data_IF_581881903280
#
_entry.id   IF_581881903280
#
_cell.length_a   1.000
_cell.length_b   1.000
_cell.length_c   1.000
_cell.angle_alpha   90.00
_cell.angle_beta   90.00
_cell.angle_gamma   90.00
#
_symmetry.space_group_name_H-M   'P 1'
#
loop_
_entity.id
_entity.type
_entity.pdbx_description
1 polymer ?
#
# COMPACT_ATOMS: atom_id res chain seq x y z
N UNK A 1 -21.70 24.60 -17.58
CA UNK A 1 -20.86 24.54 -16.43
C UNK A 1 -21.02 22.70 -16.46
N UNK A 2 -19.52 22.27 -16.17
CA UNK A 2 -19.65 20.50 -15.73
C UNK A 2 -19.60 20.84 -14.63
N UNK A 3 -20.14 19.24 -14.01
CA UNK A 3 -20.41 18.88 -12.20
C UNK A 3 -18.71 18.94 -12.05
N UNK A 4 -18.64 18.29 -10.77
CA UNK A 4 -17.75 17.89 -9.77
C UNK A 4 -17.70 16.55 -9.32
N UNK A 5 -16.54 15.79 -9.59
CA UNK A 5 -16.81 14.19 -8.88
C UNK A 5 -15.92 14.88 -7.78
N UNK A 6 -16.71 14.24 -6.75
CA UNK A 6 -15.86 14.17 -5.07
C UNK A 6 -15.68 12.90 -4.74
N UNK A 7 -14.14 12.49 -4.74
CA UNK A 7 -14.18 11.50 -3.82
C UNK A 7 -14.47 11.82 -2.18
N UNK A 8 -15.39 10.99 -1.32
CA UNK A 8 -15.72 11.04 -0.06
C UNK A 8 -15.39 10.36 0.85
N UNK A 9 -14.53 10.01 1.58
CA UNK A 9 -14.36 9.10 2.46
C UNK A 9 -15.25 9.03 3.23
N UNK A 10 -15.40 7.34 3.63
CA UNK A 10 -16.29 6.80 4.51
C UNK A 10 -15.37 6.57 5.94
N UNK A 11 -15.98 6.21 7.16
CA UNK A 11 -15.59 5.83 8.21
C UNK A 11 -14.84 4.10 7.93
N UNK A 12 -14.16 4.00 8.93
CA UNK A 12 -13.41 2.88 8.51
C UNK A 12 -13.87 1.84 9.35
N UNK A 13 -14.69 2.03 10.81
CA UNK A 13 -15.30 1.20 11.92
C UNK A 13 -16.09 2.12 12.76
N UNK A 14 -15.69 3.71 12.81
CA UNK A 14 -16.57 3.86 13.82
C UNK A 14 -16.78 5.52 13.12
N UNK A 15 -18.46 5.89 13.49
CA UNK A 15 -19.01 6.57 12.44
C UNK A 15 -18.48 8.26 12.85
N UNK A 16 -18.15 8.17 13.77
CA UNK A 16 -17.61 9.66 14.24
C UNK A 16 -16.31 10.26 13.62
N UNK A 17 -15.53 9.35 12.90
CA UNK A 17 -14.72 9.45 11.62
C UNK A 17 -15.41 10.28 10.48
N UNK A 18 -16.44 10.70 10.37
CA UNK A 18 -17.04 11.07 8.96
C UNK A 18 -16.47 12.61 9.47
N UNK A 19 -16.18 13.21 7.71
CA UNK A 19 -15.86 14.53 7.96
C UNK A 19 -17.71 15.57 7.67
N UNK A 20 -17.47 16.53 8.80
CA UNK A 20 -18.07 17.40 8.49
C UNK A 20 -18.86 17.85 6.64
N UNK A 21 -17.32 18.01 6.26
CA UNK A 21 -16.88 18.05 4.87
C UNK A 21 -17.83 17.22 4.28
N UNK A 22 -17.49 15.98 3.85
CA UNK A 22 -18.14 14.71 3.89
C UNK A 22 -19.52 14.70 3.96
N UNK A 23 -20.18 14.74 4.93
CA UNK A 23 -21.20 15.24 5.10
C UNK A 23 -22.41 16.39 4.53
N UNK A 24 -21.95 17.37 4.94
CA UNK A 24 -22.43 18.57 3.76
C UNK A 24 -22.70 18.13 1.91
N UNK A 25 -21.25 17.74 1.79
CA UNK A 25 -21.27 17.14 0.17
C UNK A 25 -22.57 16.01 -0.22
N UNK A 26 -22.39 15.19 0.84
CA UNK A 26 -23.23 14.03 0.74
C UNK A 26 -24.72 14.21 0.36
N UNK A 27 -25.02 15.39 0.99
CA UNK A 27 -26.37 16.53 1.09
C UNK A 27 -26.29 17.15 0.07
N UNK A 28 -25.79 17.74 -0.52
CA UNK A 28 -25.65 18.75 -1.70
C UNK A 28 -25.44 18.01 -2.97
N UNK A 29 -24.39 17.16 -3.09
CA UNK A 29 -24.77 16.14 -4.80
C UNK A 29 -26.21 15.78 -5.01
N UNK A 30 -26.02 15.80 -6.25
CA UNK A 30 -27.04 15.27 -7.06
C UNK A 30 -27.63 13.68 -7.41
N UNK A 31 -26.16 13.06 -7.04
CA UNK A 31 -26.04 11.28 -6.85
C UNK A 31 -24.83 11.33 -5.98
N UNK A 32 -24.82 10.10 -5.52
CA UNK A 32 -23.62 8.94 -4.71
C UNK A 32 -23.67 7.92 -5.28
N UNK A 33 -22.88 7.83 -6.11
CA UNK A 33 -21.84 6.20 -6.94
C UNK A 33 -21.27 5.90 -5.45
N UNK A 34 -22.13 4.20 -4.96
CA UNK A 34 -21.23 3.37 -4.32
C UNK A 34 -20.56 2.21 -4.41
N UNK A 35 -20.12 1.43 -3.46
CA UNK A 35 -19.55 0.19 -4.16
C UNK A 35 -20.44 -0.77 -3.81
N UNK A 36 -21.15 -0.73 -2.72
CA UNK A 36 -22.29 -1.73 -1.82
C UNK A 36 -23.47 -0.70 -1.87
N UNK A 37 -24.44 -0.41 -2.43
CA UNK A 37 -25.15 0.28 -1.87
C UNK A 37 -26.41 -0.11 -0.74
N UNK A 38 -26.64 -1.37 -0.47
CA UNK A 38 -26.88 -2.17 0.83
C UNK A 38 -26.35 -1.98 2.02
N UNK A 39 -24.43 -1.75 1.79
CA UNK A 39 -23.54 -1.39 2.86
C UNK A 39 -23.91 0.45 3.26
N UNK A 40 -24.10 1.06 2.02
CA UNK A 40 -23.92 2.61 2.05
C UNK A 40 -24.97 3.18 2.51
N UNK A 41 -26.17 2.66 1.96
CA UNK A 41 -27.88 3.22 2.70
C UNK A 41 -28.06 2.82 4.19
N UNK A 42 -26.90 1.94 4.96
CA UNK A 42 -27.18 2.17 6.68
C UNK A 42 -26.27 3.52 7.07
N UNK A 43 -25.53 3.86 6.13
CA UNK A 43 -24.33 5.06 5.98
C UNK A 43 -25.20 6.42 6.64
N UNK A 44 -25.63 6.63 5.14
CA UNK A 44 -26.92 7.75 4.59
C UNK A 44 -27.70 7.64 5.54
N UNK A 45 -28.68 6.83 5.91
CA UNK A 45 -29.90 6.52 7.01
C UNK A 45 -29.57 7.19 8.71
N UNK A 46 -28.36 6.61 8.69
CA UNK A 46 -27.67 7.39 10.09
C UNK A 46 -27.37 8.64 9.95
N UNK A 47 -27.04 9.24 9.18
CA UNK A 47 -26.96 10.70 9.08
C UNK A 47 -27.62 12.11 8.08
N UNK A 48 -28.98 10.93 8.10
CA UNK A 48 -30.19 11.63 7.33
C UNK A 48 -30.13 12.23 5.96
N UNK A 49 -29.12 11.50 5.24
CA UNK A 49 -28.70 11.90 4.02
C UNK A 49 -29.90 11.21 2.72
N UNK A 50 -30.90 11.83 2.03
CA UNK A 50 -31.64 11.60 1.05
C UNK A 50 -30.78 11.57 -0.54
N UNK A 51 -30.16 12.06 -0.91
CA UNK A 51 -29.22 11.77 -2.14
C UNK A 51 -29.37 10.75 -2.92
N UNK A 52 -30.06 10.77 -3.92
CA UNK A 52 -30.39 9.09 -4.56
C UNK A 52 -29.01 8.36 -4.85
N UNK A 53 -28.54 6.81 -4.89
CA UNK A 53 -27.62 6.42 -5.14
C UNK A 53 -27.82 5.62 -5.99
N UNK A 54 -26.39 5.05 -7.02
CA UNK A 54 -26.32 4.01 -7.99
C UNK A 54 -24.83 3.47 -7.68
N UNK A 55 -24.88 2.23 -8.14
CA UNK A 55 -23.68 0.77 -7.50
C UNK A 55 -22.49 1.63 -8.24
N UNK A 56 -21.62 1.68 -8.07
CA UNK A 56 -20.03 2.00 -8.80
C UNK A 56 -19.21 0.91 -7.67
N UNK A 57 -19.14 -0.23 -8.75
CA UNK A 57 -18.18 -1.70 -8.44
C UNK A 57 -17.33 -2.02 -9.08
N UNK A 58 -16.25 -2.92 -9.00
CA UNK A 58 -15.10 -3.62 -9.39
C UNK A 58 -15.87 -4.45 -10.60
N UNK A 59 -16.80 -4.66 -10.60
CA UNK A 59 -17.12 -5.55 -11.94
C UNK A 59 -18.44 -4.65 -12.96
N UNK A 60 -18.39 -3.47 -12.44
CA UNK A 60 -18.96 -2.51 -13.51
C UNK A 60 -18.36 -1.71 -13.73
N UNK A 61 -17.13 -0.72 -13.25
CA UNK A 61 -16.40 0.24 -13.15
C UNK A 61 -16.17 0.89 -14.23
N UNK A 62 -15.90 0.27 -15.63
CA UNK A 62 -15.75 0.98 -16.17
C UNK A 62 -16.74 1.34 -17.00
N UNK A 63 -17.79 0.52 -17.27
CA UNK A 63 -19.00 1.37 -18.32
C UNK A 63 -19.60 2.16 -17.45
N UNK A 64 -20.06 1.94 -15.83
CA UNK A 64 -20.19 2.60 -14.71
C UNK A 64 -19.82 3.76 -14.90
N UNK A 65 -18.26 4.46 -15.08
CA UNK A 65 -17.85 5.51 -15.03
C UNK A 65 -17.98 6.25 -16.28
N UNK A 66 -17.75 5.41 -17.43
CA UNK A 66 -18.47 6.73 -18.49
C UNK A 66 -20.23 6.93 -18.30
N UNK A 67 -21.18 6.39 -18.03
CA UNK A 67 -22.12 7.29 -17.23
C UNK A 67 -22.18 8.17 -16.18
N UNK A 68 -21.48 7.76 -15.65
CA UNK A 68 -20.92 8.91 -14.77
C UNK A 68 -20.83 10.12 -15.01
N UNK A 69 -19.52 10.38 -15.66
CA UNK A 69 -18.74 11.34 -16.56
C UNK A 69 -19.71 11.86 -17.75
N UNK A 70 -20.74 11.25 -17.84
CA UNK A 70 -21.48 12.15 -19.19
C UNK A 70 -22.89 13.22 -17.98
N UNK A 71 -22.99 12.23 -16.84
CA UNK A 71 -23.66 13.13 -16.30
C UNK A 71 -23.12 14.53 -15.66
N UNK A 72 -21.96 14.16 -15.36
CA UNK A 72 -20.98 15.60 -14.57
C UNK A 72 -20.75 16.09 -16.02
N UNK A 73 -20.84 16.06 -17.33
CA UNK A 73 -20.76 16.80 -18.17
C UNK A 73 -21.83 17.66 -18.45
N UNK A 74 -23.19 17.24 -17.86
CA UNK A 74 -24.24 18.03 -17.97
C UNK A 74 -24.45 18.34 -16.58
N UNK A 75 -23.32 19.07 -15.94
CA UNK A 75 -23.55 19.57 -14.69
C UNK A 75 -23.86 19.09 -13.69
N UNK A 76 -24.26 18.03 -13.46
CA UNK A 76 -24.58 17.01 -12.09
C UNK A 76 -22.97 16.73 -11.04
N UNK A 77 -23.35 17.30 -10.27
CA UNK A 77 -22.50 17.13 -9.34
C UNK A 77 -22.53 15.14 -8.24
N UNK A 78 -21.78 14.45 -8.11
CA UNK A 78 -21.22 13.00 -8.25
C UNK A 78 -20.42 13.12 -6.83
N UNK A 79 -20.57 12.30 -5.88
CA UNK A 79 -19.60 12.01 -4.77
C UNK A 79 -19.61 10.31 -5.12
N UNK A 80 -18.55 10.04 -4.97
CA UNK A 80 -17.78 8.54 -4.80
C UNK A 80 -17.79 8.09 -3.22
N UNK A 81 -18.85 7.17 -2.70
CA UNK A 81 -18.14 6.67 -2.00
C UNK A 81 -17.38 5.00 -2.12
N UNK A 82 -17.02 4.42 -1.23
CA UNK A 82 -16.26 2.96 -0.82
C UNK A 82 -17.37 2.86 0.78
N UNK A 83 -17.40 1.04 0.60
CA UNK A 83 -17.90 0.62 1.69
C UNK A 83 -16.95 1.26 3.29
N UNK A 84 -15.88 1.31 2.97
CA UNK A 84 -14.84 1.80 4.05
C UNK A 84 -13.75 2.66 3.59
N UNK A 85 -13.43 4.00 4.15
CA UNK A 85 -12.34 4.69 3.72
C UNK A 85 -12.46 5.42 2.79
N UNK A 86 -11.13 5.71 2.00
CA UNK A 86 -10.99 6.89 1.43
C UNK A 86 -10.84 6.24 -0.03
N UNK A 87 -11.78 6.83 -1.19
CA UNK A 87 -12.20 6.04 -2.61
C UNK A 87 -10.96 6.28 -3.43
N UNK A 88 -10.92 4.68 -4.05
CA UNK A 88 -9.22 5.01 -5.08
C UNK A 88 -7.98 4.44 -4.29
N UNK A 89 -8.15 4.09 -3.39
CA UNK A 89 -7.09 3.10 -2.05
C UNK A 89 -7.99 1.58 -1.64
N UNK A 90 -7.24 1.10 -2.70
CA UNK A 90 -7.30 -0.22 -2.64
C UNK A 90 -8.75 -0.69 -2.54
N UNK A 91 -9.68 0.26 -3.71
CA UNK A 91 -10.95 0.18 -3.77
C UNK A 91 -11.33 0.50 -5.17
N UNK A 92 -13.05 0.82 -5.79
CA UNK A 92 -13.08 1.28 -6.84
C UNK A 92 -12.77 3.04 -6.93
N UNK A 93 -12.62 3.74 -7.89
CA UNK A 93 -12.14 4.67 -7.85
C UNK A 93 -11.15 5.23 -8.92
N UNK A 94 -9.87 4.63 -9.22
CA UNK A 94 -8.87 5.40 -9.69
C UNK A 94 -9.56 5.24 -11.36
N UNK A 95 -10.35 4.06 -12.19
CA UNK A 95 -10.63 4.40 -13.36
C UNK A 95 -11.37 5.48 -13.69
N UNK A 96 -12.27 5.59 -12.47
CA UNK A 96 -13.54 7.02 -12.76
C UNK A 96 -12.27 8.48 -12.70
N UNK A 97 -11.86 8.30 -11.95
CA UNK A 97 -10.89 10.11 -11.87
C UNK A 97 -9.66 10.02 -12.92
N UNK A 98 -9.33 8.71 -13.36
CA UNK A 98 -8.34 8.87 -14.79
C UNK A 98 -9.51 9.33 -16.33
N UNK A 99 -11.03 8.83 -16.20
CA UNK A 99 -11.70 9.51 -17.45
C UNK A 99 -12.11 10.86 -16.79
N UNK A 100 -12.36 11.53 -15.88
CA UNK A 100 -12.75 12.40 -15.60
C UNK A 100 -11.55 13.18 -15.84
N UNK A 101 -10.19 13.20 -15.60
CA UNK A 101 -9.08 14.11 -16.31
C UNK A 101 -8.94 14.12 -18.00
N UNK A 102 -9.28 12.84 -18.55
CA UNK A 102 -9.62 12.76 -20.13
C UNK A 102 -10.24 13.36 -20.45
N UNK A 103 -11.73 13.53 -20.14
CA UNK A 103 -12.72 14.37 -20.31
C UNK A 103 -12.79 16.04 -19.79
N UNK A 104 -11.96 16.49 -19.27
CA UNK A 104 -11.89 17.91 -18.40
C UNK A 104 -12.82 17.72 -17.30
N UNK A 105 -12.83 17.00 -16.66
CA UNK A 105 -14.44 16.93 -15.46
C UNK A 105 -13.34 17.31 -14.10
N UNK A 106 -13.50 18.47 -13.55
CA UNK A 106 -12.99 18.82 -12.46
C UNK A 106 -13.38 16.89 -11.14
N UNK A 107 -12.40 16.54 -10.53
CA UNK A 107 -12.56 16.05 -9.72
C UNK A 107 -12.01 16.81 -8.00
N UNK A 108 -12.53 16.10 -7.14
CA UNK A 108 -11.54 16.85 -5.60
C UNK A 108 -11.92 15.71 -4.51
N UNK A 109 -11.04 15.54 -3.94
CA UNK A 109 -10.80 13.98 -3.02
C UNK A 109 -11.14 15.24 -1.41
N UNK A 110 -12.01 14.75 -0.97
CA UNK A 110 -12.05 15.34 0.72
C UNK A 110 -11.00 14.07 1.66
N UNK A 111 -10.28 14.99 2.32
CA UNK A 111 -10.21 14.46 3.45
C UNK A 111 -10.46 13.61 4.22
N UNK A 112 -10.05 12.35 4.68
CA UNK A 112 -11.15 11.70 5.66
C UNK A 112 -10.35 10.16 6.36
N UNK A 113 -11.27 8.99 6.41
CA UNK A 113 -10.41 7.89 7.18
C UNK A 113 -9.80 7.13 6.02
N UNK A 114 -8.58 6.84 6.33
CA UNK A 114 -7.99 5.74 6.14
C UNK A 114 -6.91 4.63 6.50
N UNK A 115 -6.91 3.70 6.51
CA UNK A 115 -6.85 2.52 7.53
C UNK A 115 -5.51 2.67 7.03
N UNK A 116 -4.49 2.37 6.36
CA UNK A 116 -3.13 2.63 5.85
C UNK A 116 -2.53 3.69 6.85
N UNK A 117 -3.04 4.59 6.75
CA UNK A 117 -2.44 6.00 7.14
C UNK A 117 -2.83 5.86 8.97
N UNK A 118 -3.76 5.77 9.06
CA UNK A 118 -4.30 5.14 10.71
C UNK A 118 -2.83 4.51 11.11
N UNK A 119 -3.10 3.01 10.95
CA UNK A 119 -2.23 1.85 10.85
C UNK A 119 -0.86 2.58 11.20
N UNK A 120 -0.22 3.43 10.37
CA UNK A 120 1.41 3.70 9.99
C UNK A 120 0.98 4.80 11.40
N UNK A 121 0.75 5.59 11.40
CA UNK A 121 0.93 6.76 12.30
C UNK A 121 0.81 6.32 14.05
N UNK A 122 -0.04 5.20 13.88
CA UNK A 122 0.37 4.49 15.23
C UNK A 122 0.93 3.44 15.50
N UNK A 123 1.91 3.04 14.26
CA UNK A 123 2.62 1.64 14.05
C UNK A 123 3.97 1.85 15.33
N UNK A 124 4.70 3.28 15.10
CA UNK A 124 5.72 3.44 15.95
C UNK A 124 7.23 3.17 14.97
N UNK A 125 6.82 3.09 13.18
CA UNK A 125 7.69 2.10 12.31
C UNK A 125 7.94 4.06 11.58
N UNK A 126 8.86 3.88 10.58
CA UNK A 126 9.24 5.33 9.82
C UNK A 126 8.30 6.00 8.91
N UNK A 127 7.51 6.89 9.17
CA UNK A 127 6.47 7.40 8.26
C UNK A 127 6.99 8.33 7.33
N UNK A 128 8.30 8.89 6.89
CA UNK A 128 8.64 9.64 5.83
C UNK A 128 8.41 8.89 4.42
N UNK A 129 8.89 7.76 4.63
CA UNK A 129 8.98 7.05 3.17
C UNK A 129 8.20 5.46 3.42
N UNK A 130 7.08 5.15 2.94
CA UNK A 130 6.72 3.85 3.34
C UNK A 130 5.47 3.40 1.58
N UNK A 131 5.89 2.04 1.46
CA UNK A 131 5.17 1.58 0.41
C UNK A 131 3.83 0.85 0.63
N UNK A 132 2.98 1.11 0.05
CA UNK A 132 1.52 0.39 0.45
C UNK A 132 1.45 -0.12 -0.88
N UNK A 133 0.93 -1.91 -0.35
CA UNK A 133 1.02 -2.89 -1.17
C UNK A 133 -0.88 -3.49 -1.04
N UNK A 134 -1.95 -2.65 -0.47
CA UNK A 134 -2.70 -3.06 -0.51
C UNK A 134 -3.41 -4.49 0.23
N UNK A 135 -4.14 -5.32 -0.14
CA UNK A 135 -4.01 -6.71 -0.25
C UNK A 135 -3.06 -7.02 -1.58
N UNK A 136 -2.37 -8.22 -1.09
CA UNK A 136 -1.79 -8.70 -1.79
C UNK A 136 -2.15 -10.02 -2.97
N UNK A 137 -1.88 -9.66 -4.05
CA UNK A 137 -2.34 -10.29 -5.30
C UNK A 137 -3.26 -12.20 -4.82
N UNK A 138 -4.37 -12.06 -5.62
CA UNK A 138 -4.92 -13.84 -5.43
C UNK A 138 -4.07 -14.70 -6.61
N UNK A 139 -3.96 -14.26 -7.12
CA UNK A 139 -3.26 -15.16 -8.65
C UNK A 139 -1.75 -15.42 -7.95
N UNK A 140 -1.52 -16.81 -7.51
CA UNK A 140 -0.08 -17.35 -7.10
C UNK A 140 1.18 -16.29 -7.66
N UNK A 141 1.00 -16.45 -9.02
CA UNK A 141 2.72 -15.99 -9.73
C UNK A 141 2.76 -14.64 -9.52
N UNK A 142 1.81 -13.72 -9.67
CA UNK A 142 1.76 -12.30 -9.16
C UNK A 142 1.73 -11.96 -8.22
N UNK A 143 1.08 -12.57 -6.93
CA UNK A 143 1.31 -12.97 -5.76
C UNK A 143 3.01 -12.96 -5.16
N UNK A 144 3.62 -14.06 -5.69
CA UNK A 144 5.01 -14.49 -5.49
C UNK A 144 6.11 -13.73 -5.88
N UNK A 145 5.65 -12.79 -7.25
CA UNK A 145 6.44 -11.90 -7.62
C UNK A 145 6.77 -10.18 -6.73
N UNK A 146 5.18 -9.88 -6.48
CA UNK A 146 4.83 -9.02 -5.67
C UNK A 146 5.96 -9.15 -3.93
N UNK A 147 5.73 -10.66 -3.15
CA UNK A 147 6.67 -10.51 -2.42
C UNK A 147 8.12 -11.05 -2.30
N UNK A 148 8.52 -11.29 -3.81
CA UNK A 148 10.02 -11.37 -3.51
C UNK A 148 10.42 -9.63 -4.41
N UNK A 149 9.54 -8.99 -4.76
CA UNK A 149 9.66 -7.43 -4.72
C UNK A 149 10.26 -6.46 -3.35
N UNK A 150 9.41 -7.53 -2.67
CA UNK A 150 9.19 -6.75 -1.13
C UNK A 150 10.55 -7.40 -0.50
N UNK A 151 11.49 -7.92 -0.53
CA UNK A 151 12.63 -8.92 -0.19
C UNK A 151 13.64 -7.81 0.14
N UNK A 152 13.97 -6.93 -0.75
CA UNK A 152 14.77 -5.58 -0.63
C UNK A 152 14.31 -4.39 -0.67
N UNK A 153 12.67 -4.32 0.16
CA UNK A 153 12.83 -2.89 -0.01
C UNK A 153 12.60 -2.54 1.25
N UNK A 154 13.43 -1.67 1.67
CA UNK A 154 13.67 -0.18 2.79
C UNK A 154 12.98 0.42 3.33
N UNK A 155 11.98 0.66 2.99
CA UNK A 155 10.72 1.32 3.70
C UNK A 155 9.69 0.78 4.52
N UNK A 156 9.28 1.21 5.09
CA UNK A 156 7.91 0.96 5.78
C UNK A 156 6.88 -0.10 4.99
N UNK A 157 6.61 -0.64 5.07
CA UNK A 157 5.79 -2.10 4.20
C UNK A 157 4.25 -1.74 4.50
N UNK A 158 3.27 -1.27 4.01
CA UNK A 158 2.13 -1.74 4.88
C UNK A 158 0.96 -2.18 4.00
N UNK A 159 0.58 -3.37 4.54
CA UNK A 159 0.00 -4.90 3.88
C UNK A 159 -1.56 -4.82 4.74
N UNK A 160 -2.73 -4.45 3.81
CA UNK A 160 -4.11 -4.79 4.17
C UNK A 160 -4.24 -6.50 4.35
N UNK A 161 -4.94 -6.78 5.33
CA UNK A 161 -5.46 -8.35 5.24
C UNK A 161 -6.61 -8.84 6.06
N UNK A 162 -7.25 -10.06 5.32
CA UNK A 162 -8.67 -10.47 6.15
C UNK A 162 -7.88 -11.75 7.08
N UNK A 163 -8.69 -12.21 7.78
CA UNK A 163 -8.25 -12.93 8.96
C UNK A 163 -8.09 -14.42 8.69
N UNK A 164 -8.98 -14.71 7.54
CA UNK A 164 -8.49 -16.06 7.04
C UNK A 164 -7.66 -16.28 6.00
N UNK A 165 -7.30 -15.13 6.05
CA UNK A 165 -5.81 -15.33 4.76
C UNK A 165 -4.33 -15.09 5.65
N UNK A 166 -4.60 -14.43 6.98
CA UNK A 166 -2.99 -14.05 7.63
C UNK A 166 -2.14 -14.61 7.91
N UNK A 167 -2.44 -15.96 8.53
CA UNK A 167 -1.63 -17.00 8.84
C UNK A 167 -1.18 -17.03 7.30
N UNK A 168 -1.35 -17.41 6.23
CA UNK A 168 -0.69 -17.76 5.34
C UNK A 168 -0.15 -16.84 4.95
N UNK A 169 -0.30 -15.24 4.61
CA UNK A 169 0.26 -14.32 3.99
C UNK A 169 1.33 -14.17 5.09
N UNK A 170 1.60 -14.08 6.40
CA UNK A 170 2.63 -13.97 7.35
C UNK A 170 3.48 -15.02 7.23
N UNK A 171 3.31 -16.50 6.55
CA UNK A 171 4.53 -17.18 6.49
C UNK A 171 4.77 -17.33 5.41
N UNK A 172 3.98 -16.65 4.42
CA UNK A 172 4.80 -16.85 2.75
C UNK A 172 5.74 -15.24 3.49
N UNK A 173 5.28 -14.09 3.85
CA UNK A 173 6.46 -13.25 3.77
C UNK A 173 7.60 -13.47 4.91
N UNK A 174 7.25 -14.47 5.98
CA UNK A 174 8.53 -15.18 6.94
C UNK A 174 9.49 -15.90 5.98
N UNK A 175 8.66 -16.53 5.32
CA UNK A 175 9.74 -17.54 4.03
C UNK A 175 10.59 -16.64 3.36
N UNK A 176 10.05 -15.20 2.79
CA UNK A 176 10.35 -14.49 1.69
C UNK A 176 11.84 -13.38 2.19
N UNK A 177 10.79 -12.79 3.59
CA UNK A 177 11.64 -11.84 3.84
C UNK A 177 12.28 -12.15 5.14
N UNK A 178 12.61 -12.75 6.09
CA UNK A 178 13.49 -13.21 7.15
C UNK A 178 12.13 -12.46 7.61
N UNK A 179 12.58 -13.38 9.55
CA UNK A 179 11.68 -12.59 10.49
C UNK A 179 12.02 -11.26 11.15
N UNK A 180 11.23 -10.66 9.75
CA UNK A 180 11.04 -8.91 10.32
C UNK A 180 10.07 -8.97 11.74
N UNK A 181 10.43 -7.22 11.84
CA UNK A 181 9.72 -6.73 12.86
C UNK A 181 8.12 -6.12 12.52
N UNK A 182 6.59 -5.73 12.92
CA UNK A 182 5.82 -5.30 12.13
C UNK A 182 4.85 -5.41 13.43
N UNK A 183 4.23 -4.18 13.67
CA UNK A 183 3.33 -3.77 14.27
C UNK A 183 1.63 -3.93 13.52
N UNK A 184 0.99 -4.79 13.97
CA UNK A 184 -0.12 -5.70 13.49
C UNK A 184 -1.51 -4.55 14.17
N UNK A 185 -2.09 -3.74 13.39
CA UNK A 185 -3.04 -3.31 13.61
C UNK A 185 -4.33 -4.18 13.17
N UNK A 186 -5.45 -4.51 13.92
CA UNK A 186 -6.63 -5.17 14.11
C UNK A 186 -7.75 -4.35 14.48
N UNK A 187 -8.77 -4.26 13.75
CA UNK A 187 -10.30 -3.62 13.64
C UNK A 187 -9.63 -2.06 14.27
N UNK A 188 -9.09 -1.68 13.31
CA UNK A 188 -8.97 -0.12 13.57
C UNK A 188 -10.07 0.79 13.68
N UNK A 189 -10.29 1.83 14.80
CA UNK A 189 -11.47 2.49 14.90
C UNK A 189 -12.69 1.87 15.49
N UNK A 190 -12.68 0.60 15.54
CA UNK A 190 -13.88 -0.34 16.42
C UNK A 190 -13.90 -0.86 17.78
N UNK A 191 -14.64 -0.90 18.28
CA UNK A 191 -14.96 -1.53 19.55
C UNK A 191 -13.40 -2.01 20.05
N UNK A 192 -13.05 -3.11 18.92
CA UNK A 192 -12.50 -4.62 19.18
C UNK A 192 -10.94 -4.03 18.71
N UNK A 193 -10.78 -2.75 18.62
CA UNK A 193 -9.09 -2.05 18.07
C UNK A 193 -8.17 -2.53 19.21
N UNK A 194 -7.19 -3.41 18.19
CA UNK A 194 -5.75 -3.89 18.75
C UNK A 194 -4.68 -3.28 18.13
N UNK A 195 -3.71 -2.69 18.81
CA UNK A 195 -2.59 -3.16 18.44
C UNK A 195 -1.04 -4.08 18.96
N UNK A 196 -0.35 -4.58 18.09
CA UNK A 196 0.83 -4.88 18.69
C UNK A 196 1.98 -5.32 17.72
N UNK A 197 2.85 -5.44 18.44
CA UNK A 197 4.57 -4.80 18.18
C UNK A 197 4.91 -6.50 18.36
N UNK A 198 5.44 -7.08 17.39
CA UNK A 198 5.66 -8.58 17.05
C UNK A 198 6.84 -8.68 15.94
N UNK A 199 7.27 -10.01 15.98
CA UNK A 199 8.00 -10.45 14.45
C UNK A 199 7.18 -10.91 14.04
N UNK A 200 7.41 -11.48 12.91
CA UNK A 200 6.59 -12.53 11.84
C UNK A 200 6.07 -14.01 12.93
N UNK A 201 7.44 -14.13 13.48
CA UNK A 201 7.73 -15.54 14.26
C UNK A 201 6.90 -15.03 15.57
N UNK A 202 6.39 -14.45 16.04
CA UNK A 202 5.79 -14.02 17.28
C UNK A 202 4.30 -14.04 17.06
N UNK A 203 4.05 -13.24 15.88
CA UNK A 203 2.61 -13.33 14.99
C UNK A 203 2.15 -15.01 14.81
N UNK A 204 3.18 -15.89 13.87
CA UNK A 204 2.68 -16.89 13.83
C UNK A 204 2.34 -17.86 15.20
N UNK A 205 2.91 -17.88 16.41
CA UNK A 205 2.98 -18.29 17.38
C UNK A 205 1.57 -18.15 17.95
N UNK A 206 1.35 -16.56 18.03
CA UNK A 206 0.21 -16.27 19.06
C UNK A 206 -1.18 -16.42 17.99
N UNK A 207 -1.05 -17.19 16.61
CA UNK A 207 -1.92 -17.33 15.82
C UNK A 207 -2.19 -19.12 15.81
N UNK A 208 -1.33 -19.77 16.78
CA UNK A 208 -1.38 -21.08 17.34
C UNK A 208 -2.48 -21.18 18.14
N UNK A 209 -2.62 -20.24 18.84
CA UNK A 209 -3.65 -20.10 20.24
C UNK A 209 -4.74 -19.53 19.83
N UNK A 210 -4.67 -18.36 19.38
CA UNK A 210 -5.70 -17.32 18.94
C UNK A 210 -6.30 -17.58 17.45
N UNK A 211 -7.39 -17.77 17.38
CA UNK A 211 -8.31 -17.43 15.77
C UNK A 211 -7.98 -16.03 15.34
N UNK A 212 -7.13 -15.47 14.31
CA UNK A 212 -7.54 -14.52 13.54
C UNK A 212 -8.76 -14.17 12.90
N UNK A 213 -9.55 -12.90 13.66
CA UNK A 213 -10.56 -12.72 13.56
C UNK A 213 -10.79 -10.96 12.78
N UNK A 214 -11.73 -9.93 12.73
CA UNK A 214 -11.86 -9.05 11.90
C UNK A 214 -10.55 -8.82 11.05
N UNK A 215 -10.39 -7.45 10.73
CA UNK A 215 -9.57 -6.97 9.45
C UNK A 215 -7.63 -6.68 10.13
N UNK A 216 -7.24 -6.64 9.54
CA UNK A 216 -5.39 -6.59 9.96
C UNK A 216 -5.18 -5.56 8.94
N UNK A 217 -4.40 -4.56 9.55
CA UNK A 217 -2.87 -3.98 8.61
C UNK A 217 -2.16 -4.33 9.28
N UNK A 218 -1.56 -4.60 8.39
CA UNK A 218 0.57 -4.81 8.46
C UNK A 218 1.06 -3.96 8.50
N UNK A 219 2.02 -3.60 9.43
CA UNK A 219 2.96 -2.67 9.47
C UNK A 219 4.08 -2.85 9.33
N UNK A 220 4.82 -2.99 8.45
CA UNK A 220 6.12 -3.72 8.28
C UNK A 220 7.73 -3.11 8.36
N UNK A 221 8.64 -3.44 9.06
CA UNK A 221 9.82 -2.82 8.90
C UNK A 221 10.46 -2.97 7.65
N UNK A 222 11.10 -2.34 6.80
CA UNK A 222 11.82 -2.54 5.68
C UNK A 222 13.16 -2.64 5.85
N UNK A 223 14.03 -3.26 4.81
CA UNK A 223 15.14 -3.89 5.45
C UNK A 223 16.08 -3.47 5.35
N UNK A 224 16.94 -3.54 6.26
CA UNK A 224 17.74 -2.27 6.79
C UNK A 224 19.10 -1.88 5.89
N UNK A 225 19.46 -0.89 5.67
CA UNK A 225 20.37 -0.53 4.45
C UNK A 225 21.65 -0.88 4.73
N UNK A 226 22.09 -0.83 5.87
CA UNK A 226 23.29 -1.46 6.57
C UNK A 226 23.51 -2.77 6.19
N UNK A 227 22.43 -3.52 6.66
CA UNK A 227 22.54 -5.02 6.69
C UNK A 227 22.87 -5.33 5.12
N UNK A 228 21.89 -4.84 4.02
CA UNK A 228 21.72 -5.18 2.43
C UNK A 228 23.56 -4.27 2.11
N UNK A 229 23.91 -3.38 2.48
CA UNK A 229 25.58 -3.11 1.84
C UNK A 229 26.12 -3.82 2.66
N UNK A 230 25.92 -4.50 4.02
CA UNK A 230 27.18 -5.74 4.33
C UNK A 230 27.14 -7.01 3.62
N UNK A 231 25.79 -7.46 2.83
CA UNK A 231 25.89 -8.65 2.58
C UNK A 231 26.16 -8.29 1.07
N UNK A 232 26.10 -7.44 0.45
CA UNK A 232 26.59 -6.99 -1.04
C UNK A 232 28.18 -7.52 -0.76
N UNK A 233 29.13 -6.27 0.30
CA UNK A 233 30.27 -6.25 0.36
C UNK A 233 30.84 -7.88 0.52
N UNK A 234 29.50 -8.33 1.22
CA UNK A 234 30.18 -9.91 1.36
C UNK A 234 30.43 -10.75 0.27
N UNK A 235 29.23 -10.67 -0.58
CA UNK A 235 29.34 -10.74 -1.47
C UNK A 235 30.38 -10.80 -2.66
N UNK A 236 30.78 -9.36 -2.78
CA UNK A 236 32.08 -9.16 -3.80
C UNK A 236 33.55 -9.44 -3.07
N UNK A 237 33.55 -9.91 -1.89
CA UNK A 237 34.50 -10.61 -1.04
C UNK A 237 34.86 -11.93 -1.51
N UNK A 238 33.69 -12.67 -1.54
CA UNK A 238 33.54 -14.02 -1.95
C UNK A 238 33.93 -14.43 -3.12
N UNK A 239 33.80 -13.74 -3.79
CA UNK A 239 34.23 -13.51 -5.21
C UNK A 239 35.57 -13.77 -5.52
N UNK A 240 36.20 -13.91 -6.75
CA UNK A 240 38.05 -13.96 -7.14
C UNK A 240 38.03 -13.03 -7.58
N UNK A 241 39.13 -12.23 -7.18
CA UNK A 241 39.41 -10.84 -7.26
C UNK A 241 39.74 -10.47 -8.74
N UNK A 242 40.02 -11.41 -9.92
CA UNK A 242 40.04 -11.37 -10.89
C UNK A 242 38.26 -11.16 -11.53
N UNK A 243 37.86 -11.81 -11.35
CA UNK A 243 36.23 -12.12 -11.75
C UNK A 243 35.46 -10.62 -11.47
N UNK A 244 35.74 -10.05 -10.14
CA UNK A 244 35.19 -9.07 -9.87
C UNK A 244 36.00 -7.46 -10.91
N UNK A 245 37.13 -7.53 -11.11
CA UNK A 245 37.45 -6.64 -11.79
C UNK A 245 36.85 -6.80 -13.74
N UNK A 246 36.91 -8.57 -13.95
CA UNK A 246 36.37 -8.37 -15.15
C UNK A 246 34.89 -7.74 -15.20
N UNK A 247 34.06 -8.19 -14.52
CA UNK A 247 32.80 -7.92 -13.72
C UNK A 247 32.64 -6.27 -14.31
N UNK A 248 33.65 -5.36 -13.98
CA UNK A 248 33.55 -3.62 -14.66
C UNK A 248 34.02 -4.06 -16.17
N UNK A 249 35.33 -4.35 -16.16
CA UNK A 249 35.41 -4.06 -17.10
C UNK A 249 34.75 -4.60 -18.55
N UNK A 250 34.11 -5.85 -18.25
CA UNK A 250 33.27 -6.17 -19.52
C UNK A 250 31.78 -5.05 -19.59
N UNK A 251 31.94 -3.97 -18.75
CA UNK A 251 30.87 -3.27 -19.03
C UNK A 251 31.83 -1.76 -19.53
N UNK A 252 32.89 -1.95 -20.25
CA UNK A 252 33.49 -0.84 -21.22
C UNK A 252 34.25 0.33 -20.02
N UNK A 253 34.30 0.10 -18.51
CA UNK A 253 35.10 0.63 -17.50
C UNK A 253 36.26 0.37 -17.79
N UNK A 254 37.20 1.12 -17.75
CA UNK A 254 38.97 1.26 -17.99
C UNK A 254 38.98 0.22 -16.32
N UNK A 255 40.81 0.03 -16.85
CA UNK A 255 41.03 -0.95 -15.51
C UNK A 255 41.40 -0.62 -14.22
N UNK A 256 42.26 1.28 -14.32
CA UNK A 256 41.99 1.87 -13.37
C UNK A 256 40.63 2.60 -12.45
N UNK A 257 39.77 2.60 -12.91
CA UNK A 257 38.39 3.04 -12.83
C UNK A 257 37.84 1.89 -11.99
N UNK A 258 38.00 0.66 -12.94
CA UNK A 258 37.62 -0.73 -12.30
C UNK A 258 38.24 -0.72 -10.65
N UNK A 259 39.84 -1.00 -10.78
CA UNK A 259 40.01 -1.09 -9.40
C UNK A 259 39.64 -0.01 -8.53
N UNK A 260 39.21 1.30 -8.58
CA UNK A 260 38.60 2.00 -7.71
C UNK A 260 37.25 1.55 -7.12
N UNK A 261 36.15 1.09 -8.18
CA UNK A 261 35.18 0.34 -7.91
C UNK A 261 35.06 -0.97 -7.00
N UNK A 262 36.02 -1.94 -7.29
CA UNK A 262 36.18 -3.01 -6.50
C UNK A 262 37.15 -2.78 -5.54
N UNK A 263 37.71 -1.56 -5.05
CA UNK A 263 38.03 -1.52 -3.87
C UNK A 263 36.87 -0.93 -2.81
N UNK A 264 35.83 -0.37 -3.49
CA UNK A 264 35.10 0.55 -2.87
C UNK A 264 33.64 -0.59 -2.10
N UNK A 265 33.37 -1.48 -3.23
CA UNK A 265 32.99 -2.41 -2.91
C UNK A 265 32.90 -3.70 -1.93
N UNK A 266 34.71 -3.69 -1.95
CA UNK A 266 35.23 -4.60 -0.76
C UNK A 266 35.45 -4.39 0.61
N UNK A 267 35.23 -2.79 0.32
CA UNK A 267 35.26 -1.72 1.58
C UNK A 267 37.30 -1.68 2.12
N UNK A 268 37.78 -1.47 0.99
CA UNK A 268 39.59 -1.50 0.79
C UNK A 268 40.12 -0.76 0.56
N UNK A 269 41.14 -0.19 0.03
CA UNK A 269 41.55 0.62 -0.46
C UNK A 269 42.31 0.34 -1.49
N UNK A 270 41.88 1.06 -2.76
CA UNK A 270 42.58 0.82 -4.13
C UNK A 270 44.15 0.24 -4.23
N UNK A 271 45.04 0.56 -3.41
CA UNK A 271 46.23 0.25 -3.13
C UNK A 271 46.43 -1.09 -2.79
N UNK A 272 45.34 -1.91 -1.88
CA UNK A 272 45.23 -3.43 -1.64
C UNK A 272 44.74 -4.09 -2.96
N UNK A 273 44.05 -3.71 -3.68
CA UNK A 273 43.73 -4.10 -4.68
C UNK A 273 44.98 -4.34 -5.63
N UNK A 274 45.57 -3.27 -6.11
CA UNK A 274 46.72 -3.24 -6.82
C UNK A 274 47.70 -4.38 -6.43
N UNK A 275 47.65 -4.59 -4.92
CA UNK A 275 49.30 -5.65 -4.42
C UNK A 275 48.57 -6.76 -4.78
N UNK A 276 46.88 -7.22 -4.74
CA UNK A 276 46.87 -8.54 -4.78
C UNK A 276 46.85 -8.63 -6.36
N UNK A 277 46.26 -7.94 -7.24
CA UNK A 277 46.45 -8.30 -8.78
C UNK A 277 48.05 -8.17 -9.05
N UNK A 278 49.24 -8.39 -8.62
CA UNK A 278 50.63 -7.83 -9.09
C UNK A 278 51.24 -9.69 -8.97
#
# INVERSE_FOLDING_TARGET
MTGTLYLCATPIGNLEDITFRVLRTLKEVDLIAAEDTRNSIKLLNHFEIKTPMTSYHEFNKIDKAYQLVAKLKEGKNIALITDAGTPGISDPGEDIVRICYEEGVPVTSLPGAAACITALTMSGRPTRRFAFEAFLPRDKKERARVIEELKNETRTIIIYEAPHHLIKTVTELYNALGDRELTVCRELTKKHEEKVQATFSELLERSRTQEPRGEYVLVICGRNVAEIAKEQQESWEAMPLEAHMAHYESQGIDRKEAMKLVAKDRGVSKRDIYKQLL
#
